data_IF_623506724340
#
_entry.id   IF_623506724340
#
_cell.length_a   1.000
_cell.length_b   1.000
_cell.length_c   1.000
_cell.angle_alpha   90.00
_cell.angle_beta   90.00
_cell.angle_gamma   90.00
#
_symmetry.space_group_name_H-M   'P 1'
#
loop_
_entity.id
_entity.type
_entity.pdbx_description
1 polymer ?
#
# COMPACT_ATOMS: atom_id res chain seq x y z
N UNK A 1 26.28 -10.93 -21.86
CA UNK A 1 27.49 -11.33 -20.84
C UNK A 1 26.25 -11.35 -19.24
N UNK A 2 26.95 -12.42 -18.76
CA UNK A 2 26.11 -12.93 -17.49
C UNK A 2 25.93 -12.10 -16.36
N UNK A 3 24.43 -11.60 -15.69
CA UNK A 3 24.34 -10.74 -15.16
C UNK A 3 24.24 -11.50 -13.90
N UNK A 4 24.65 -12.26 -13.57
CA UNK A 4 24.97 -12.83 -12.25
C UNK A 4 26.57 -12.21 -11.72
N UNK A 5 26.53 -11.65 -10.41
CA UNK A 5 27.94 -10.72 -9.71
C UNK A 5 28.30 -11.95 -8.25
N UNK A 6 29.32 -11.65 -7.69
CA UNK A 6 29.59 -11.72 -6.41
C UNK A 6 29.48 -13.44 -6.17
N UNK A 7 28.64 -13.55 -4.90
CA UNK A 7 27.84 -14.82 -4.12
C UNK A 7 27.41 -15.49 -5.27
N UNK A 8 25.97 -14.83 -5.72
CA UNK A 8 25.41 -15.94 -6.92
C UNK A 8 25.83 -16.23 -8.46
N UNK A 9 26.98 -15.39 -8.21
CA UNK A 9 27.91 -16.33 -9.15
C UNK A 9 29.05 -17.47 -9.14
N UNK A 10 29.66 -17.20 -7.60
CA UNK A 10 30.29 -18.15 -7.04
C UNK A 10 29.42 -19.35 -7.03
N UNK A 11 28.10 -19.51 -6.42
CA UNK A 11 27.29 -20.80 -6.14
C UNK A 11 26.94 -20.89 -7.78
N UNK A 12 26.45 -20.52 -8.27
CA UNK A 12 25.94 -21.13 -9.88
C UNK A 12 27.26 -21.67 -10.60
N UNK A 13 28.72 -21.40 -10.53
CA UNK A 13 29.31 -21.70 -11.28
C UNK A 13 29.64 -23.44 -10.36
N UNK A 14 29.41 -23.23 -8.99
CA UNK A 14 29.86 -24.54 -8.13
C UNK A 14 29.25 -25.60 -8.47
N UNK A 15 27.69 -25.12 -8.85
CA UNK A 15 26.49 -26.02 -9.08
C UNK A 15 26.84 -26.35 -10.34
N UNK A 16 27.56 -26.33 -11.20
CA UNK A 16 27.30 -26.52 -12.59
C UNK A 16 28.85 -27.24 -13.02
N UNK A 17 29.68 -27.09 -11.47
CA UNK A 17 31.29 -28.27 -11.80
C UNK A 17 30.51 -29.46 -11.07
N UNK A 18 29.48 -29.38 -9.96
CA UNK A 18 29.57 -30.25 -9.34
C UNK A 18 28.44 -31.31 -10.23
N UNK A 19 27.52 -30.73 -11.13
CA UNK A 19 26.65 -31.30 -12.21
C UNK A 19 26.69 -30.83 -13.26
N UNK A 20 27.12 -30.93 -14.54
CA UNK A 20 26.91 -30.48 -15.92
C UNK A 20 25.71 -29.76 -16.33
N UNK A 21 24.68 -30.82 -15.81
CA UNK A 21 22.98 -30.97 -16.33
C UNK A 21 22.30 -29.96 -15.00
N UNK A 22 22.96 -29.70 -13.99
CA UNK A 22 21.86 -28.30 -13.00
C UNK A 22 21.07 -27.64 -13.40
N UNK A 23 21.20 -27.01 -14.23
CA UNK A 23 20.40 -25.94 -15.28
C UNK A 23 19.51 -26.55 -16.17
N UNK A 24 18.64 -27.14 -16.28
CA UNK A 24 18.50 -27.88 -17.78
C UNK A 24 17.86 -26.49 -18.82
N UNK A 25 16.67 -26.08 -17.72
CA UNK A 25 16.43 -24.93 -18.37
C UNK A 25 16.03 -23.47 -17.28
N UNK A 26 15.81 -22.23 -17.78
CA UNK A 26 15.88 -20.78 -17.31
C UNK A 26 14.81 -20.78 -15.72
N UNK A 27 13.54 -21.86 -15.93
CA UNK A 27 12.39 -21.56 -14.43
C UNK A 27 13.01 -22.53 -13.94
N UNK A 28 14.16 -23.72 -13.58
CA UNK A 28 14.99 -24.84 -12.81
C UNK A 28 15.70 -23.53 -12.40
N UNK A 29 16.58 -22.91 -13.31
CA UNK A 29 17.73 -22.03 -12.68
C UNK A 29 17.11 -21.00 -11.27
N UNK A 30 16.12 -20.37 -11.81
CA UNK A 30 15.27 -19.16 -11.10
C UNK A 30 14.87 -19.77 -9.95
N UNK A 31 14.02 -21.10 -9.94
CA UNK A 31 13.86 -21.36 -8.82
C UNK A 31 14.86 -22.01 -7.90
N UNK A 32 15.99 -22.83 -8.32
CA UNK A 32 16.85 -22.84 -7.86
C UNK A 32 17.73 -21.78 -6.98
N UNK A 33 17.82 -20.66 -7.41
CA UNK A 33 18.10 -19.24 -7.44
C UNK A 33 17.29 -18.47 -5.99
N UNK A 34 15.98 -18.97 -6.00
CA UNK A 34 15.15 -18.79 -5.34
C UNK A 34 15.05 -19.31 -3.65
N UNK A 35 15.51 -20.94 -4.07
CA UNK A 35 15.47 -21.48 -2.75
C UNK A 35 16.68 -21.25 -1.87
N UNK A 36 17.97 -21.12 -2.88
CA UNK A 36 19.36 -20.99 -2.24
C UNK A 36 19.59 -19.75 -1.62
N UNK A 37 18.87 -18.23 -2.60
CA UNK A 37 18.99 -16.88 -1.93
C UNK A 37 17.76 -16.44 -1.10
N UNK A 38 16.13 -16.77 -1.13
CA UNK A 38 15.63 -16.14 -0.67
C UNK A 38 15.85 -16.42 1.09
N UNK A 39 15.71 -15.31 1.90
CA UNK A 39 15.57 -15.43 3.24
C UNK A 39 14.40 -16.68 3.62
N UNK A 40 15.10 -17.55 4.89
CA UNK A 40 13.55 -18.47 5.40
C UNK A 40 12.47 -17.74 6.07
N UNK A 41 11.33 -17.90 5.68
CA UNK A 41 10.15 -17.02 6.30
C UNK A 41 9.99 -16.15 5.70
N UNK A 42 10.69 -15.71 4.34
CA UNK A 42 10.44 -14.44 3.54
C UNK A 42 8.28 -14.28 3.22
N UNK A 43 8.29 -14.89 2.97
CA UNK A 43 6.38 -14.54 2.84
C UNK A 43 5.52 -14.44 4.10
N UNK A 44 6.67 -15.18 5.05
CA UNK A 44 5.62 -14.97 6.51
C UNK A 44 5.71 -13.32 6.40
N UNK A 45 7.07 -13.13 7.14
CA UNK A 45 7.16 -11.88 7.45
C UNK A 45 6.42 -10.72 6.82
N UNK A 46 6.24 -11.46 5.08
CA UNK A 46 5.84 -9.95 4.27
C UNK A 46 4.02 -10.28 4.80
N UNK A 47 3.96 -10.92 5.19
CA UNK A 47 2.53 -11.61 5.35
C UNK A 47 2.17 -10.75 6.64
N UNK A 48 3.22 -10.77 7.56
CA UNK A 48 3.08 -10.46 8.72
C UNK A 48 2.94 -9.09 8.65
N UNK A 49 3.38 -8.10 7.68
CA UNK A 49 4.32 -6.80 7.35
C UNK A 49 2.95 -6.22 7.20
N UNK A 50 2.18 -7.12 6.11
CA UNK A 50 1.38 -6.62 5.31
C UNK A 50 0.12 -6.39 6.55
N UNK A 51 -0.27 -7.61 7.24
CA UNK A 51 -1.23 -7.59 7.89
C UNK A 51 -0.93 -6.29 9.53
N UNK A 52 -0.62 -5.62 9.28
CA UNK A 52 -0.06 -5.03 10.43
C UNK A 52 0.42 -3.28 9.80
N UNK A 53 0.29 -3.33 8.43
CA UNK A 53 0.81 -1.71 7.56
C UNK A 53 -0.31 -0.93 8.24
N UNK A 54 0.42 0.27 8.50
CA UNK A 54 -0.37 1.49 8.97
C UNK A 54 0.18 2.77 8.52
N UNK A 55 -0.59 3.83 7.71
CA UNK A 55 -0.90 4.97 7.19
C UNK A 55 0.19 5.78 8.53
N UNK A 56 -0.18 5.76 9.83
CA UNK A 56 0.61 6.48 10.50
C UNK A 56 0.77 8.13 9.78
N UNK A 57 1.94 8.50 9.83
CA UNK A 57 2.65 9.64 9.00
C UNK A 57 3.14 10.24 7.86
N UNK A 58 2.66 8.97 6.57
CA UNK A 58 3.12 8.65 5.65
C UNK A 58 2.40 9.31 4.77
N UNK A 59 2.33 10.08 3.44
CA UNK A 59 1.33 10.29 2.19
C UNK A 59 0.60 9.09 2.00
N UNK A 60 -0.42 9.58 1.72
CA UNK A 60 -1.50 8.16 1.10
C UNK A 60 -0.83 7.66 -0.57
N UNK A 61 -0.41 8.10 -1.44
CA UNK A 61 0.33 7.46 -1.91
C UNK A 61 1.06 6.47 -1.44
N UNK A 62 2.10 6.69 -0.78
CA UNK A 62 3.18 6.18 -0.37
C UNK A 62 2.74 4.68 0.41
N UNK A 63 1.67 5.19 1.07
CA UNK A 63 1.03 4.33 1.74
C UNK A 63 0.16 2.88 0.94
N UNK A 64 -0.29 3.43 0.13
CA UNK A 64 -1.30 2.39 -0.93
C UNK A 64 -0.01 1.99 -1.58
N UNK A 65 1.28 2.64 -2.28
CA UNK A 65 2.61 1.86 -2.75
C UNK A 65 2.90 0.61 -1.95
N UNK A 66 3.44 0.86 -0.81
CA UNK A 66 3.44 -0.36 0.43
C UNK A 66 2.47 -1.21 0.39
N UNK A 67 1.58 -0.77 0.75
CA UNK A 67 0.00 -1.92 0.50
C UNK A 67 0.25 -3.04 -0.66
N UNK A 68 0.14 -2.22 -2.12
CA UNK A 68 0.32 -2.60 -3.31
C UNK A 68 1.38 -4.01 -3.07
N UNK A 69 2.61 -3.11 -3.04
CA UNK A 69 3.86 -3.82 -2.81
C UNK A 69 3.61 -5.00 -1.96
N UNK A 70 3.36 -5.09 -0.95
CA UNK A 70 3.04 -6.21 -0.07
C UNK A 70 2.02 -7.22 -0.21
N UNK A 71 1.14 -7.04 -1.11
CA UNK A 71 0.21 -7.86 -1.37
C UNK A 71 0.41 -8.05 -2.37
N UNK A 72 1.39 -8.19 -3.28
CA UNK A 72 2.28 -8.02 -4.67
C UNK A 72 3.23 -9.94 -4.19
N UNK A 73 4.13 -9.30 -3.15
CA UNK A 73 4.82 -9.98 -2.69
C UNK A 73 4.60 -11.25 -2.03
N UNK A 74 3.21 -11.77 -1.81
CA UNK A 74 3.02 -13.02 -0.57
C UNK A 74 2.34 -13.94 -2.28
N UNK A 75 3.29 -14.60 -2.91
CA UNK A 75 2.48 -15.48 -4.24
C UNK A 75 2.08 -16.48 -3.45
N UNK A 76 3.20 -17.56 -3.02
CA UNK A 76 2.87 -19.16 -2.71
C UNK A 76 1.45 -19.59 -1.32
N UNK A 77 1.09 -18.07 -1.28
CA UNK A 77 -0.27 -18.61 -0.26
C UNK A 77 -0.68 -16.91 -0.21
N UNK A 78 -1.58 -16.78 -1.26
CA UNK A 78 -2.40 -14.98 -1.25
C UNK A 78 -3.21 -14.89 -0.58
N UNK A 79 -3.26 -13.60 0.10
CA UNK A 79 -4.13 -13.22 0.98
C UNK A 79 -5.49 -12.97 0.81
N UNK A 80 -6.57 -12.95 1.30
CA UNK A 80 -7.72 -13.17 0.85
C UNK A 80 -8.13 -11.64 0.39
N UNK A 81 -9.12 -11.49 -0.79
CA UNK A 81 -9.08 -9.90 -1.29
C UNK A 81 -9.84 -9.16 -0.08
N UNK A 82 -10.97 -9.67 0.62
CA UNK A 82 -11.54 -9.11 1.72
C UNK A 82 -10.39 -8.70 3.34
N UNK A 83 -9.66 -9.63 3.75
CA UNK A 83 -8.28 -9.21 4.19
C UNK A 83 -7.71 -8.22 3.97
N UNK A 84 -7.64 -8.40 2.80
CA UNK A 84 -6.85 -7.18 2.16
C UNK A 84 -6.70 -6.08 1.98
N UNK A 85 -8.70 -5.62 1.67
CA UNK A 85 -9.78 -4.54 1.79
C UNK A 85 -9.20 -4.40 3.05
N UNK A 86 -9.83 -4.98 4.28
CA UNK A 86 -10.29 -4.59 5.88
C UNK A 86 -8.70 -3.99 6.17
N UNK A 87 -7.15 -4.76 5.49
CA UNK A 87 -6.07 -4.44 6.32
C UNK A 87 -5.95 -2.91 5.73
N UNK A 88 -5.81 -2.87 4.60
CA UNK A 88 -5.83 -1.25 4.06
C UNK A 88 -6.63 -0.28 4.85
N UNK A 89 -8.24 -0.64 5.11
CA UNK A 89 -9.09 0.30 5.28
C UNK A 89 -8.93 0.58 6.86
N UNK A 90 -8.67 -0.57 7.63
CA UNK A 90 -8.22 -0.41 9.24
C UNK A 90 -6.77 0.33 9.33
N UNK A 91 -6.03 0.40 8.56
CA UNK A 91 -4.40 0.46 8.89
C UNK A 91 -4.30 1.99 8.39
N UNK A 92 -5.47 2.76 7.69
CA UNK A 92 -5.71 4.32 7.32
C UNK A 92 -6.05 5.16 8.51
N UNK A 93 -5.25 6.08 8.54
CA UNK A 93 -5.48 7.60 9.78
C UNK A 93 -6.98 7.86 9.72
N UNK A 94 -7.03 8.31 10.96
CA UNK A 94 -8.61 8.85 10.39
C UNK A 94 -9.06 9.74 9.94
N UNK A 95 -9.79 10.00 9.26
CA UNK A 95 -9.85 11.41 8.45
C UNK A 95 -11.16 11.24 7.36
N UNK A 96 -11.52 11.87 6.64
CA UNK A 96 -12.25 12.09 5.14
C UNK A 96 -11.90 10.20 4.52
N UNK A 97 -11.01 10.22 4.05
CA UNK A 97 -10.79 9.22 3.47
C UNK A 97 -11.19 7.50 4.03
N UNK A 98 -10.74 7.63 5.34
CA UNK A 98 -11.43 6.55 6.00
C UNK A 98 -12.63 6.40 6.36
N UNK A 99 -13.15 7.46 6.51
CA UNK A 99 -14.72 7.02 6.90
C UNK A 99 -15.61 7.01 5.54
N UNK A 100 -14.98 7.70 4.74
CA UNK A 100 -15.38 7.18 3.25
C UNK A 100 -15.76 5.84 2.51
N UNK A 101 -14.68 5.38 2.81
CA UNK A 101 -14.11 3.87 2.45
C UNK A 101 -15.21 2.87 3.68
N UNK A 102 -14.90 2.98 4.79
CA UNK A 102 -15.97 2.58 5.85
C UNK A 102 -17.25 3.00 4.86
N UNK A 103 -17.81 3.79 4.38
CA UNK A 103 -19.18 3.51 4.05
C UNK A 103 -19.79 3.06 2.34
N UNK A 104 -18.57 3.04 1.30
CA UNK A 104 -18.62 2.52 0.09
C UNK A 104 -18.56 1.19 -0.01
N UNK A 105 -17.79 0.33 0.90
CA UNK A 105 -17.31 -0.80 1.45
C UNK A 105 -16.80 -1.61 -0.24
N UNK A 106 -15.74 -0.89 -0.49
CA UNK A 106 -14.95 -1.94 -1.73
C UNK A 106 -15.28 -3.34 -1.76
N UNK A 107 -15.06 -3.91 -2.60
CA UNK A 107 -14.68 -5.73 -2.43
C UNK A 107 -13.55 -5.72 -3.11
N UNK A 108 -12.19 -5.07 -3.74
CA UNK A 108 -11.09 -4.86 -3.68
C UNK A 108 -9.81 -3.95 -3.18
N UNK A 109 -8.75 -4.24 -3.27
CA UNK A 109 -8.06 -3.20 -3.19
C UNK A 109 -8.29 -2.12 -4.53
N UNK A 110 -7.81 -2.29 -5.68
CA UNK A 110 -7.97 -1.30 -6.70
C UNK A 110 -9.13 -0.38 -6.26
N UNK A 111 -10.39 -0.68 -5.99
CA UNK A 111 -11.07 0.17 -5.85
C UNK A 111 -11.19 1.13 -4.90
N UNK A 112 -10.99 0.29 -3.59
CA UNK A 112 -10.61 1.06 -2.16
C UNK A 112 -9.64 2.40 -2.59
N UNK A 113 -7.93 2.40 -3.77
CA UNK A 113 -7.40 2.86 -4.08
C UNK A 113 -7.86 4.07 -4.24
N UNK A 114 -8.67 3.48 -5.88
CA UNK A 114 -9.57 5.04 -6.45
C UNK A 114 -10.20 5.27 -5.85
N UNK A 115 -11.26 5.01 -4.97
CA UNK A 115 -12.03 5.69 -3.58
C UNK A 115 -10.99 6.47 -3.08
N UNK A 116 -9.72 5.96 -2.00
CA UNK A 116 -9.28 6.97 -1.71
C UNK A 116 -8.85 7.84 -1.82
N UNK A 117 -7.87 7.83 -2.94
CA UNK A 117 -7.09 8.80 -4.54
C UNK A 117 -8.13 10.21 -4.25
N UNK A 118 -9.52 9.28 -4.59
CA UNK A 118 -10.44 10.78 -4.83
C UNK A 118 -11.22 11.39 -3.91
N UNK A 119 -11.06 10.60 -2.91
CA UNK A 119 -11.68 11.35 -1.67
C UNK A 119 -10.36 12.38 -0.92
N UNK A 120 -9.14 11.98 -0.65
CA UNK A 120 -7.96 12.92 -0.76
C UNK A 120 -7.85 14.20 -1.44
N UNK A 121 -8.38 13.76 -2.73
CA UNK A 121 -8.53 15.26 -3.79
C UNK A 121 -9.57 16.01 -2.86
N UNK A 122 -10.92 15.59 -3.30
CA UNK A 122 -11.78 16.22 -2.49
C UNK A 122 -11.41 16.93 -0.97
N UNK A 123 -11.30 16.30 -0.08
CA UNK A 123 -10.78 17.03 0.94
C UNK A 123 -9.74 17.74 0.85
N UNK A 124 -8.59 17.72 0.16
CA UNK A 124 -8.00 18.64 -0.13
C UNK A 124 -8.13 20.07 -0.90
N UNK A 125 -9.39 19.91 -1.41
CA UNK A 125 -10.13 21.08 -2.25
C UNK A 125 -10.71 21.78 -1.84
N UNK A 126 -11.44 21.09 -1.06
CA UNK A 126 -12.70 21.47 0.30
C UNK A 126 -11.69 22.26 1.56
N UNK A 127 -10.27 22.05 1.97
CA UNK A 127 -9.50 23.05 2.89
C UNK A 127 -9.41 24.63 2.36
N UNK A 128 -8.96 23.76 0.58
CA UNK A 128 -8.37 25.14 -0.21
C UNK A 128 -9.74 25.93 -0.15
N UNK A 129 -10.54 25.80 -0.51
CA UNK A 129 -12.23 26.71 -0.48
C UNK A 129 -12.39 27.65 0.56
N UNK A 130 -12.14 26.60 1.97
CA UNK A 130 -12.42 27.15 3.09
C UNK A 130 -11.64 28.61 3.97
N UNK A 131 -10.04 27.84 2.83
CA UNK A 131 -9.55 29.22 3.19
C UNK A 131 -9.49 30.72 2.56
N UNK A 132 -10.14 30.32 1.78
CA UNK A 132 -10.74 31.79 0.95
C UNK A 132 -12.34 32.39 1.62
N UNK A 133 -12.88 31.70 2.33
CA UNK A 133 -14.38 32.62 3.06
C UNK A 133 -13.63 32.83 4.46
N UNK A 134 -12.67 34.18 4.26
CA UNK A 134 -13.14 35.40 5.37
C UNK A 134 -13.90 36.37 4.28
N UNK A 135 -15.24 35.84 4.38
CA UNK A 135 -16.16 36.82 3.65
C UNK A 135 -16.53 37.81 5.06
N UNK A 136 -16.06 38.80 4.79
CA UNK A 136 -16.02 39.96 5.96
C UNK A 136 -17.99 39.82 6.02
N UNK A 137 -18.30 39.33 6.68
CA UNK A 137 -20.35 39.13 6.72
C UNK A 137 -19.88 40.04 7.86
N UNK A 138 -20.96 41.66 7.08
CA UNK A 138 -21.33 42.56 8.32
C UNK A 138 -22.13 41.31 9.02
N UNK A 139 -22.68 41.44 9.83
CA UNK A 139 -23.10 40.99 10.36
C UNK A 139 -24.74 41.26 10.80
N UNK A 140 -25.91 40.81 11.47
CA UNK A 140 -26.93 41.08 11.04
C UNK A 140 -27.21 42.13 12.54
N UNK A 141 -27.91 43.41 11.79
CA UNK A 141 -27.62 44.43 12.45
C UNK A 141 -28.26 44.23 14.02
N UNK A 142 -28.08 44.64 15.17
CA UNK A 142 -29.09 44.20 16.25
C UNK A 142 -30.00 45.14 16.48
N UNK A 143 -30.97 44.21 16.55
CA UNK A 143 -32.23 45.34 16.85
C UNK A 143 -32.20 45.80 18.39
N UNK A 144 -32.38 47.20 17.89
CA UNK A 144 -32.59 48.10 19.54
C UNK A 144 -34.16 48.03 19.63
N UNK A 145 -33.91 47.29 20.55
CA UNK A 145 -34.76 47.13 21.80
C UNK A 145 -35.02 48.62 22.76
N UNK A 146 -34.95 49.70 22.94
CA UNK A 146 -35.10 50.59 23.62
C UNK A 146 -36.42 51.53 23.28
N UNK A 147 -37.24 50.59 24.04
CA UNK A 147 -38.68 51.42 23.84
C UNK A 147 -39.25 50.79 25.97
N UNK A 148 -39.00 51.44 26.89
CA UNK A 148 -39.52 51.07 28.37
C UNK A 148 -38.75 52.77 28.76
#
# INVERSE_FOLDING_TARGET
>A
MAQLSGRAKAWAFGCRVADRDTFPDLETFKSALQQTFEPPQSEFRLRAEFLSVKQGNTDLHDYIQKVRYLASCVVGSPIDMATQVTTFMTGLRDGPVKTQLFREYPETLEVAFAVALREDFNARQARGSSRSRTTDYGGPEPMDLSVA
#
